data_IF_366532775846
#
_entry.id   IF_366532775846
#
_cell.length_a   1.000
_cell.length_b   1.000
_cell.length_c   1.000
_cell.angle_alpha   90.00
_cell.angle_beta   90.00
_cell.angle_gamma   90.00
#
_symmetry.space_group_name_H-M   'P 1'
#
loop_
_entity.id
_entity.type
_entity.pdbx_description
1 polymer ?
#
# COMPACT_ATOMS: atom_id res chain seq x y z
N UNK A 1 1.26 -7.27 9.88
CA UNK A 1 1.95 -8.41 9.17
C UNK A 1 2.33 -9.23 10.24
N UNK A 2 1.84 -10.68 10.46
CA UNK A 2 2.47 -11.94 10.84
C UNK A 2 3.05 -12.71 10.05
N UNK A 3 4.51 -13.06 10.23
CA UNK A 3 4.96 -13.76 10.00
C UNK A 3 4.40 -15.43 10.05
N UNK A 4 4.71 -16.45 9.77
CA UNK A 4 4.42 -18.17 9.88
C UNK A 4 5.67 -18.83 10.95
N UNK A 5 5.09 -19.05 12.04
CA UNK A 5 6.53 -19.30 13.09
C UNK A 5 7.75 -20.30 12.65
N UNK A 6 6.57 -21.50 11.59
CA UNK A 6 7.37 -22.67 11.56
C UNK A 6 7.81 -22.60 9.86
N UNK A 7 8.27 -21.75 9.30
CA UNK A 7 8.36 -22.12 8.18
C UNK A 7 10.72 -22.14 7.79
N UNK A 8 11.09 -22.88 7.23
CA UNK A 8 12.71 -22.45 6.70
C UNK A 8 12.43 -20.99 6.10
N UNK A 9 14.25 -20.84 5.88
CA UNK A 9 14.45 -19.58 5.62
C UNK A 9 14.29 -20.11 4.49
N UNK A 10 13.67 -19.06 3.19
CA UNK A 10 13.68 -19.63 1.87
C UNK A 10 14.79 -18.46 0.72
N UNK A 11 15.27 -18.90 -0.05
CA UNK A 11 15.62 -17.53 -1.19
C UNK A 11 14.20 -17.11 -2.08
N UNK A 12 14.29 -16.16 -2.27
CA UNK A 12 12.93 -15.37 -3.26
C UNK A 12 12.83 -16.20 -4.40
N UNK A 13 13.65 -17.16 -4.90
CA UNK A 13 12.62 -18.17 -6.11
C UNK A 13 12.28 -19.37 -5.21
N UNK A 14 12.72 -19.54 -4.05
CA UNK A 14 11.83 -20.89 -3.56
C UNK A 14 10.91 -20.36 -2.80
N UNK A 15 10.81 -19.09 -2.36
CA UNK A 15 9.06 -18.21 -2.33
C UNK A 15 8.40 -18.13 -3.31
N UNK A 16 8.67 -17.84 -4.63
CA UNK A 16 7.83 -17.88 -6.13
C UNK A 16 7.59 -18.74 -6.05
N UNK A 17 7.97 -20.18 -5.97
CA UNK A 17 7.78 -21.72 -6.25
C UNK A 17 6.65 -22.03 -5.37
N UNK A 18 6.57 -21.60 -4.12
CA UNK A 18 5.91 -21.90 -3.00
C UNK A 18 4.86 -21.48 -2.99
N UNK A 19 4.83 -20.27 -2.96
CA UNK A 19 3.55 -19.30 -3.16
C UNK A 19 2.51 -19.53 -4.23
N UNK A 20 3.04 -20.31 -4.75
CA UNK A 20 2.05 -20.86 -6.25
C UNK A 20 1.06 -21.80 -5.75
N UNK A 21 1.81 -22.45 -4.59
CA UNK A 21 0.62 -23.75 -4.14
C UNK A 21 0.02 -23.31 -3.04
N UNK A 22 0.41 -22.45 -2.77
CA UNK A 22 -0.59 -21.34 -1.49
C UNK A 22 -2.26 -20.95 -1.57
N UNK A 23 -3.08 -21.20 -0.79
CA UNK A 23 -4.35 -20.49 -0.50
C UNK A 23 -4.16 -18.75 -0.71
N UNK A 24 -3.52 -18.28 -0.51
CA UNK A 24 -3.41 -17.01 -0.47
C UNK A 24 -2.15 -15.98 -0.64
N UNK A 25 -2.17 -14.90 -0.82
CA UNK A 25 -0.59 -14.17 -1.20
C UNK A 25 0.13 -13.87 -0.27
N UNK A 26 1.46 -13.67 -0.34
CA UNK A 26 2.30 -13.47 0.89
C UNK A 26 3.34 -12.41 0.22
N UNK A 27 3.66 -11.36 0.79
CA UNK A 27 4.77 -11.01 0.78
C UNK A 27 5.87 -11.91 1.83
N UNK A 28 7.63 -11.29 1.39
CA UNK A 28 8.81 -11.76 1.20
C UNK A 28 9.46 -10.53 1.62
N UNK A 29 10.03 -10.89 3.18
CA UNK A 29 11.14 -10.06 3.24
C UNK A 29 12.18 -10.90 3.89
N UNK A 30 13.54 -10.64 3.75
CA UNK A 30 14.96 -11.71 4.07
C UNK A 30 14.81 -12.91 4.59
N UNK A 31 13.89 -13.95 3.67
CA UNK A 31 13.79 -15.33 3.84
C UNK A 31 12.75 -15.63 4.76
N UNK A 32 11.66 -14.54 5.10
CA UNK A 32 10.09 -15.01 5.37
C UNK A 32 9.46 -14.51 4.77
N UNK A 33 8.15 -14.64 5.12
CA UNK A 33 7.43 -14.63 4.53
C UNK A 33 5.97 -14.14 5.53
N UNK A 34 5.01 -13.50 4.91
CA UNK A 34 3.91 -12.58 5.81
C UNK A 34 2.72 -12.74 5.04
N UNK A 35 1.43 -13.67 5.55
CA UNK A 35 0.27 -13.55 5.17
C UNK A 35 0.16 -12.10 4.51
N UNK A 36 -0.71 -11.74 3.48
CA UNK A 36 -1.78 -10.88 3.17
C UNK A 36 -2.58 -11.28 3.69
N UNK A 37 -3.61 -10.14 4.25
CA UNK A 37 -5.27 -9.98 4.67
C UNK A 37 -5.70 -9.42 3.51
N UNK A 38 -7.04 -9.15 3.29
CA UNK A 38 -7.71 -8.93 2.90
C UNK A 38 -8.22 -6.85 2.89
N UNK A 39 -8.13 -6.10 2.42
CA UNK A 39 -8.46 -5.24 2.57
C UNK A 39 -10.15 -4.74 2.45
N UNK A 40 -10.26 -3.54 2.87
CA UNK A 40 -11.99 -3.12 3.37
C UNK A 40 -12.69 -2.37 1.96
N UNK A 41 -13.66 -2.58 1.84
CA UNK A 41 -14.55 -1.53 0.51
C UNK A 41 -14.02 -0.50 0.42
N UNK A 42 -13.81 0.50 1.24
CA UNK A 42 -13.18 1.73 0.84
C UNK A 42 -11.50 1.76 0.24
N UNK A 43 -10.96 0.77 1.26
CA UNK A 43 -9.65 0.39 0.10
C UNK A 43 -9.81 -0.20 -1.12
N UNK A 44 -10.30 -0.77 -1.28
CA UNK A 44 -10.62 -1.66 -2.63
C UNK A 44 -11.33 -0.43 -3.85
N UNK A 45 -12.43 -0.28 -3.20
CA UNK A 45 -12.63 1.05 -4.17
C UNK A 45 -11.83 2.11 -4.77
N UNK A 46 -10.90 2.97 -3.38
CA UNK A 46 -9.94 3.96 -4.04
C UNK A 46 -9.02 2.98 -4.94
N UNK A 47 -8.46 2.26 -4.85
CA UNK A 47 -7.48 1.59 -5.78
C UNK A 47 -7.69 1.11 -6.84
N UNK A 48 -9.44 0.87 -7.09
CA UNK A 48 -10.12 0.90 -8.55
C UNK A 48 -10.12 2.22 -8.72
N UNK A 49 -10.64 2.91 -8.34
CA UNK A 49 -11.02 4.68 -8.98
C UNK A 49 -9.82 5.15 -9.66
N UNK A 50 -8.40 4.87 -8.53
CA UNK A 50 -7.43 5.25 -9.19
C UNK A 50 -6.37 4.33 -10.01
N UNK A 51 -7.09 3.37 -10.41
CA UNK A 51 -6.46 2.50 -11.71
C UNK A 51 -7.23 2.88 -12.39
N UNK A 52 -8.72 3.03 -12.87
CA UNK A 52 -9.39 3.48 -13.72
C UNK A 52 -9.01 4.43 -14.16
N UNK A 53 -8.91 5.87 -13.74
CA UNK A 53 -8.07 7.11 -14.37
C UNK A 53 -6.84 7.28 -14.55
N UNK A 54 -5.45 6.08 -14.42
CA UNK A 54 -5.03 6.29 -14.52
C UNK A 54 -4.71 5.36 -15.93
N UNK A 55 -5.11 4.20 -16.26
CA UNK A 55 -5.30 3.33 -17.32
C UNK A 55 -5.49 3.90 -19.07
N UNK A 56 -6.41 4.91 -18.75
CA UNK A 56 -6.45 5.52 -20.59
C UNK A 56 -5.05 6.74 -20.62
N UNK A 57 -4.75 7.16 -19.15
CA UNK A 57 -3.54 7.93 -19.63
C UNK A 57 -2.49 7.19 -19.99
N UNK A 58 -1.60 6.26 -19.12
CA UNK A 58 -0.62 5.92 -19.43
C UNK A 58 -0.98 4.78 -20.88
N UNK A 59 -1.94 4.22 -21.20
CA UNK A 59 -1.91 3.16 -22.62
C UNK A 59 -0.69 4.07 -23.72
N UNK A 60 -0.65 5.42 -24.08
CA UNK A 60 0.04 5.85 -25.27
C UNK A 60 0.84 5.84 -24.78
N UNK A 61 1.75 5.34 -23.33
CA UNK A 61 3.02 6.16 -23.26
C UNK A 61 3.75 4.23 -23.04
N UNK A 62 3.58 3.41 -23.44
CA UNK A 62 4.07 2.40 -23.36
C UNK A 62 4.39 1.90 -21.76
N UNK A 63 3.35 2.48 -20.93
CA UNK A 63 3.33 1.92 -19.31
C UNK A 63 2.08 0.64 -18.81
N UNK A 64 2.39 0.29 -17.80
CA UNK A 64 1.54 -0.83 -17.44
C UNK A 64 1.24 -0.01 -16.43
N UNK A 65 -0.07 -0.31 -15.52
CA UNK A 65 -0.89 -0.21 -14.06
C UNK A 65 -1.11 -1.62 -14.13
N UNK A 66 -0.88 -1.92 -13.07
CA UNK A 66 -0.45 -3.58 -12.65
C UNK A 66 -1.23 -3.09 -11.10
N UNK A 67 -2.22 -4.09 -10.76
CA UNK A 67 -3.14 -4.28 -9.63
C UNK A 67 -2.32 -4.99 -8.45
N UNK A 68 -2.99 -5.46 -7.17
CA UNK A 68 -2.61 -5.83 -6.34
C UNK A 68 -2.34 -7.33 -6.51
N UNK A 69 -2.58 -7.58 -7.26
CA UNK A 69 -1.98 -9.03 -7.87
C UNK A 69 -0.69 -9.31 -8.80
N UNK A 70 -0.27 -8.23 -8.69
CA UNK A 70 1.27 -7.91 -9.05
C UNK A 70 2.47 -7.70 -8.38
N UNK A 71 3.40 -8.54 -7.91
CA UNK A 71 4.39 -8.23 -7.47
C UNK A 71 5.69 -7.27 -7.94
N UNK A 72 5.61 -6.49 -6.92
CA UNK A 72 7.35 -5.87 -6.80
C UNK A 72 8.34 -6.72 -5.99
N UNK A 73 9.41 -7.03 -7.16
CA UNK A 73 10.70 -7.57 -6.24
C UNK A 73 11.66 -6.49 -6.43
N UNK A 74 12.06 -6.09 -5.00
CA UNK A 74 13.34 -5.02 -5.22
C UNK A 74 14.86 -5.30 -5.72
N UNK A 75 15.26 -6.70 -5.69
CA UNK A 75 16.05 -7.14 -6.21
C UNK A 75 15.79 -8.71 -6.61
N UNK A 76 16.77 -9.29 -7.13
CA UNK A 76 17.12 -9.88 -7.52
C UNK A 76 17.18 -11.77 -6.51
N UNK A 77 17.40 -10.92 -5.15
CA UNK A 77 17.38 -11.58 -4.25
C UNK A 77 16.84 -11.35 -2.89
N UNK A 78 16.17 -10.04 -2.97
CA UNK A 78 15.84 -9.06 -1.94
C UNK A 78 14.38 -9.18 -1.68
N UNK A 79 13.48 -8.33 -1.08
CA UNK A 79 12.23 -8.45 -0.57
C UNK A 79 11.55 -8.05 -1.62
N UNK A 80 10.01 -9.09 -1.77
CA UNK A 80 8.86 -8.62 -2.80
C UNK A 80 7.78 -8.68 -2.20
N UNK A 81 6.86 -7.45 -2.74
CA UNK A 81 6.24 -7.16 -2.20
C UNK A 81 5.00 -6.88 -3.24
N UNK A 82 3.27 -7.36 -2.36
CA UNK A 82 2.06 -6.84 -3.52
C UNK A 82 1.64 -5.33 -3.46
N UNK A 83 2.28 -4.36 -3.78
CA UNK A 83 1.60 -3.04 -3.61
C UNK A 83 -0.01 -3.27 -4.11
N UNK A 84 -0.74 -1.79 -3.84
CA UNK A 84 -2.13 -1.82 -3.75
C UNK A 84 -2.14 -1.20 -5.99
N UNK A 85 -1.02 -0.98 -6.19
CA UNK A 85 -0.98 -0.43 -7.36
C UNK A 85 0.49 -0.17 -7.78
N UNK A 86 1.00 -0.65 -9.14
CA UNK A 86 2.41 -0.25 -9.41
C UNK A 86 2.13 0.49 -10.82
N UNK A 87 3.32 1.36 -11.62
CA UNK A 87 2.93 1.83 -12.77
C UNK A 87 4.79 1.36 -12.95
N UNK A 88 4.98 0.59 -14.18
CA UNK A 88 5.96 0.48 -14.72
C UNK A 88 5.96 1.05 -16.31
N UNK A 89 6.83 1.78 -16.80
CA UNK A 89 7.27 1.91 -18.02
C UNK A 89 8.53 1.14 -18.89
N UNK A 90 8.94 0.73 -17.89
CA UNK A 90 10.62 0.06 -18.33
C UNK A 90 10.27 -0.93 -19.25
N UNK A 91 11.14 -1.22 -20.41
CA UNK A 91 11.21 -1.89 -21.21
C UNK A 91 11.20 -3.42 -20.73
N UNK A 92 12.45 -3.50 -19.34
CA UNK A 92 12.96 -4.47 -18.82
C UNK A 92 11.83 -5.56 -18.19
N UNK A 93 10.32 -4.71 -18.05
CA UNK A 93 9.77 -5.59 -16.89
C UNK A 93 8.39 -5.92 -18.02
N UNK A 94 8.71 -5.92 -19.49
CA UNK A 94 7.62 -6.21 -20.38
C UNK A 94 7.14 -7.82 -20.30
N UNK A 95 8.64 -8.59 -20.69
CA UNK A 95 8.24 -10.09 -19.96
C UNK A 95 8.22 -10.28 -18.85
N UNK A 96 8.38 -9.91 -17.81
CA UNK A 96 7.93 -10.30 -16.08
C UNK A 96 6.89 -11.14 -16.05
N UNK A 97 6.64 -12.65 -15.53
CA UNK A 97 5.75 -13.19 -15.34
C UNK A 97 5.45 -13.08 -13.80
N UNK A 98 6.44 -13.30 -12.80
CA UNK A 98 6.34 -13.99 -11.07
C UNK A 98 6.13 -12.30 -11.37
N UNK A 99 7.14 -11.15 -11.42
CA UNK A 99 7.54 -9.98 -10.32
C UNK A 99 7.91 -9.09 -11.24
N UNK A 100 7.72 -7.82 -11.54
CA UNK A 100 8.48 -6.28 -12.10
C UNK A 100 9.38 -5.96 -10.94
N UNK A 101 10.39 -5.49 -11.60
CA UNK A 101 11.44 -4.78 -10.93
C UNK A 101 12.17 -3.40 -11.09
N UNK A 102 11.01 -2.69 -12.16
CA UNK A 102 11.39 -1.85 -12.28
C UNK A 102 9.62 -0.61 -12.05
N UNK A 103 9.39 -0.52 -11.54
CA UNK A 103 8.10 0.50 -11.36
C UNK A 103 8.91 1.78 -11.23
N UNK A 104 7.82 2.50 -11.83
CA UNK A 104 8.43 4.59 -11.47
C UNK A 104 7.25 5.23 -10.62
N UNK A 105 6.39 4.14 -10.68
CA UNK A 105 5.63 4.60 -9.33
C UNK A 105 4.54 3.47 -8.48
N UNK A 106 5.01 3.78 -7.23
CA UNK A 106 4.16 2.67 -6.13
C UNK A 106 3.24 3.20 -5.88
N UNK A 107 1.90 2.45 -4.81
CA UNK A 107 0.89 3.29 -4.54
C UNK A 107 0.32 2.30 -3.23
N UNK A 108 0.00 2.65 -2.02
CA UNK A 108 -0.34 2.22 -1.21
C UNK A 108 -1.57 2.47 -0.68
N UNK A 109 -2.91 2.21 -0.52
CA UNK A 109 -4.03 2.41 0.21
C UNK A 109 -4.02 1.86 1.52
N UNK A 110 -3.76 2.88 2.62
CA UNK A 110 -3.87 2.78 3.84
C UNK A 110 -4.56 1.93 4.65
N UNK A 111 -4.63 1.19 5.56
CA UNK A 111 -5.66 0.60 6.54
C UNK A 111 -4.94 0.98 7.75
N UNK A 112 -5.68 1.03 8.85
CA UNK A 112 -5.03 1.42 10.12
C UNK A 112 -4.08 0.61 10.94
N UNK A 113 -4.34 -1.04 10.31
CA UNK A 113 -3.45 -1.78 10.51
C UNK A 113 -1.92 -1.74 9.81
N UNK A 114 -2.09 -1.42 8.71
CA UNK A 114 -0.82 -1.61 7.80
C UNK A 114 -0.14 -0.02 7.67
N UNK A 115 -0.45 1.24 8.03
CA UNK A 115 -0.73 2.22 7.76
C UNK A 115 1.33 2.56 8.35
N UNK A 116 1.35 2.19 9.83
CA UNK A 116 2.71 2.74 10.01
C UNK A 116 4.07 1.80 9.27
N UNK A 117 3.24 0.39 9.02
CA UNK A 117 4.54 -0.40 8.22
C UNK A 117 4.66 0.54 6.67
N UNK A 118 3.42 0.48 6.15
CA UNK A 118 3.40 1.62 4.47
C UNK A 118 4.49 2.72 4.57
N UNK A 119 4.51 3.29 6.16
CA UNK A 119 5.20 4.49 5.58
C UNK A 119 6.22 4.69 6.29
N UNK A 120 6.95 3.33 6.69
CA UNK A 120 7.84 2.84 7.62
C UNK A 120 8.87 1.88 6.53
N UNK A 121 9.10 0.51 7.40
CA UNK A 121 9.45 -0.43 6.59
C UNK A 121 9.45 -0.76 5.46
N UNK A 122 8.18 -0.51 5.11
CA UNK A 122 8.19 -1.14 3.33
C UNK A 122 8.29 0.02 1.69
N UNK A 123 8.22 1.66 2.80
CA UNK A 123 8.50 2.65 1.75
C UNK A 123 10.73 2.32 2.41
N UNK A 124 11.22 1.99 3.16
CA UNK A 124 12.20 1.73 3.51
C UNK A 124 13.23 0.84 2.26
N UNK A 125 12.58 -0.12 2.17
CA UNK A 125 12.38 -1.38 0.68
C UNK A 125 12.33 -0.72 -0.73
N UNK A 126 10.81 -0.14 -0.95
CA UNK A 126 10.97 0.57 -2.13
C UNK A 126 11.45 1.40 -2.29
N UNK A 127 12.26 2.36 -1.67
CA UNK A 127 13.51 3.50 -1.99
C UNK A 127 14.41 2.81 -2.48
N UNK A 128 14.89 1.57 -2.48
CA UNK A 128 16.13 1.09 -3.16
C UNK A 128 15.77 0.93 -4.58
N UNK A 129 14.75 0.48 -5.47
CA UNK A 129 14.22 0.65 -6.76
C UNK A 129 15.10 1.93 -7.42
N UNK A 130 15.56 1.70 -8.19
CA UNK A 130 16.66 3.06 -8.52
C UNK A 130 15.76 3.49 -9.79
N UNK A 131 14.36 2.59 -10.22
CA UNK A 131 13.66 3.08 -11.30
C UNK A 131 12.32 4.46 -10.36
N UNK A 132 12.17 4.07 -9.22
CA UNK A 132 11.10 4.47 -8.60
C UNK A 132 11.19 6.11 -8.60
N UNK A 133 10.54 7.05 -8.68
CA UNK A 133 9.94 8.14 -8.70
C UNK A 133 9.00 8.83 -7.77
N UNK A 134 8.28 7.77 -7.41
CA UNK A 134 6.98 8.13 -6.74
C UNK A 134 6.64 7.13 -5.24
N UNK A 135 6.26 7.06 -4.56
CA UNK A 135 5.97 6.53 -3.71
C UNK A 135 4.39 7.30 -2.97
N UNK A 136 3.36 6.71 -3.19
CA UNK A 136 1.38 7.32 -2.82
C UNK A 136 1.33 6.65 -1.78
N UNK A 137 0.87 7.11 -0.95
CA UNK A 137 0.24 6.91 0.72
C UNK A 137 -1.66 7.26 0.22
N UNK A 138 -2.50 6.54 0.32
CA UNK A 138 -3.67 7.44 0.15
C UNK A 138 -4.48 6.63 1.64
N UNK A 139 -4.75 7.36 1.97
CA UNK A 139 -5.83 6.81 3.51
C UNK A 139 -7.08 6.41 2.85
N UNK A 140 -7.75 5.35 3.46
CA UNK A 140 -8.64 4.59 3.13
C UNK A 140 -10.06 5.50 4.01
N UNK A 141 -9.61 5.61 5.00
CA UNK A 141 -10.65 6.66 6.39
C UNK A 141 -10.76 7.62 6.12
N UNK A 142 -10.42 8.83 5.16
CA UNK A 142 -10.06 9.93 4.93
C UNK A 142 -9.61 10.54 3.84
N UNK A 143 -10.19 11.14 3.71
CA UNK A 143 -9.44 12.49 2.04
C UNK A 143 -8.02 12.85 2.41
N UNK A 144 -6.96 12.21 2.10
CA UNK A 144 -5.59 12.05 2.16
C UNK A 144 -4.95 11.29 1.42
N UNK A 145 -4.19 11.99 0.59
CA UNK A 145 -2.75 11.68 -0.50
C UNK A 145 -1.75 12.41 0.15
N UNK A 146 -0.72 11.38 0.31
CA UNK A 146 0.70 11.62 0.71
C UNK A 146 1.72 11.06 -0.47
N UNK A 147 1.99 12.17 -1.04
CA UNK A 147 3.21 11.51 -1.93
C UNK A 147 5.40 11.65 -2.15
N UNK A 148 5.68 11.07 -1.66
CA UNK A 148 7.05 11.20 -1.43
C UNK A 148 7.29 10.99 -2.99
N UNK A 149 8.28 12.10 -3.62
CA UNK A 149 9.20 12.21 -4.82
C UNK A 149 10.33 12.11 -5.07
N UNK A 150 10.92 11.59 -5.57
CA UNK A 150 12.52 11.39 -5.55
C UNK A 150 13.14 12.42 -6.70
N UNK A 151 13.66 13.93 -5.96
CA UNK A 151 14.17 14.99 -6.53
C UNK A 151 15.31 14.71 -7.19
N UNK A 152 15.30 15.91 -8.15
CA UNK A 152 16.54 15.53 -8.88
C UNK A 152 18.39 15.57 -8.24
N UNK A 153 18.38 15.87 -6.76
CA UNK A 153 19.50 15.51 -5.23
C UNK A 153 19.50 14.07 -4.68
N UNK A 154 18.31 13.37 -5.19
CA UNK A 154 17.94 12.09 -4.93
C UNK A 154 17.32 11.66 -3.53
N UNK A 155 16.85 13.51 -2.80
CA UNK A 155 16.52 12.91 -1.97
C UNK A 155 14.13 12.91 -1.79
N UNK A 156 14.27 12.30 -1.23
CA UNK A 156 12.52 11.90 -1.42
C UNK A 156 11.80 13.47 -0.21
N UNK A 157 10.97 13.79 -1.17
CA UNK A 157 10.51 15.00 -0.53
C UNK A 157 8.95 15.00 -0.32
N UNK A 158 8.11 14.81 0.75
CA UNK A 158 6.68 14.58 1.16
C UNK A 158 5.95 15.72 0.77
N UNK A 159 4.77 15.20 -0.33
CA UNK A 159 3.91 16.20 -0.78
C UNK A 159 2.78 16.17 -0.27
N UNK A 160 1.80 16.78 0.75
CA UNK A 160 0.51 16.41 1.60
C UNK A 160 -0.24 16.50 0.31
N UNK A 161 -1.53 16.37 0.18
CA UNK A 161 -3.18 16.68 -0.67
C UNK A 161 -4.55 16.23 0.80
N UNK A 162 -4.95 17.74 0.17
CA UNK A 162 -6.16 17.56 1.45
C UNK A 162 -7.39 17.56 0.17
N UNK A 163 -8.28 17.48 0.86
CA UNK A 163 -9.73 18.03 0.24
C UNK A 163 -9.63 18.79 -0.32
N UNK A 164 -10.76 19.22 -1.76
CA UNK A 164 -10.14 19.88 -2.82
C UNK A 164 -8.59 20.63 -3.59
N UNK A 165 -8.31 19.80 -3.31
CA UNK A 165 -6.75 19.42 -4.25
C UNK A 165 -6.99 18.75 -5.31
N UNK A 166 -5.90 19.31 -6.27
CA UNK A 166 -5.54 18.73 -7.41
C UNK A 166 -4.05 17.42 -7.45
N UNK A 167 -4.27 16.52 -6.87
CA UNK A 167 -3.36 15.66 -6.61
C UNK A 167 -2.25 15.00 -8.18
N UNK A 168 -0.87 15.60 -8.20
CA UNK A 168 -0.19 15.69 -8.98
C UNK A 168 0.67 14.29 -9.21
N UNK A 169 0.22 13.25 -9.70
CA UNK A 169 1.83 12.56 -10.06
C UNK A 169 2.97 12.62 -11.27
N UNK A 170 3.63 12.86 -10.90
CA UNK A 170 4.45 13.71 -12.30
C UNK A 170 5.81 12.87 -12.83
N UNK A 171 5.85 11.81 -12.12
CA UNK A 171 6.22 10.69 -13.01
C UNK A 171 5.99 10.05 -14.07
N UNK A 172 4.86 10.17 -14.11
CA UNK A 172 4.02 9.75 -15.21
C UNK A 172 3.08 11.27 -15.75
N UNK A 173 3.08 12.07 -15.59
CA UNK A 173 2.67 13.40 -15.85
C UNK A 173 1.32 12.89 -15.87
N UNK A 174 0.37 13.05 -15.05
CA UNK A 174 -0.95 12.71 -14.70
C UNK A 174 -1.45 13.49 -13.35
N UNK A 175 -2.44 14.20 -13.33
CA UNK A 175 -3.31 14.72 -12.24
C UNK A 175 -4.47 14.91 -12.37
N UNK A 176 -5.18 14.43 -11.22
CA UNK A 176 -6.80 15.10 -10.79
C UNK A 176 -6.94 15.35 -9.37
N UNK A 177 -8.57 16.01 -9.25
CA UNK A 177 -8.86 16.29 -8.02
C UNK A 177 -8.92 15.55 -7.22
N UNK A 178 -8.49 15.22 -6.50
CA UNK A 178 -8.75 14.59 -4.81
C UNK A 178 -10.26 13.44 -4.74
N UNK A 179 -10.99 14.32 -5.06
CA UNK A 179 -12.42 13.50 -4.94
C UNK A 179 -12.54 12.21 -5.75
N UNK A 180 -11.75 12.61 -6.82
CA UNK A 180 -11.88 11.16 -8.20
C UNK A 180 -11.47 10.04 -7.51
N UNK A 181 -10.42 10.02 -6.59
CA UNK A 181 -9.90 8.87 -5.94
C UNK A 181 -10.92 8.36 -4.71
N UNK A 182 -11.35 9.55 -4.30
CA UNK A 182 -13.15 8.82 -2.88
C UNK A 182 -14.36 8.54 -3.70
N UNK A 183 -14.22 8.89 -5.17
CA UNK A 183 -15.67 8.54 -5.68
C UNK A 183 -16.53 7.39 -5.28
N UNK A 184 -17.89 7.31 -5.09
CA UNK A 184 -18.58 6.07 -4.09
C UNK A 184 -18.16 5.53 -3.05
N UNK A 185 -16.99 6.22 -2.19
CA UNK A 185 -16.35 5.67 -1.32
C UNK A 185 -16.69 6.21 0.09
N UNK A 186 -17.58 5.17 0.94
CA UNK A 186 -17.65 5.70 2.12
C UNK A 186 -16.79 5.83 3.42
N UNK A 187 -16.65 7.12 3.47
CA UNK A 187 -15.71 7.71 4.76
C UNK A 187 -16.50 7.46 5.98
N UNK A 188 -16.88 6.60 6.33
CA UNK A 188 -17.46 6.60 7.50
C UNK A 188 -16.61 6.80 8.99
N UNK A 189 -17.24 7.73 9.83
CA UNK A 189 -16.03 7.72 10.90
C UNK A 189 -15.76 6.57 11.79
N UNK A 190 -14.87 5.63 11.50
CA UNK A 190 -14.95 4.67 12.27
C UNK A 190 -15.25 5.40 14.44
N UNK A 191 -16.37 4.76 14.60
CA UNK A 191 -16.87 5.03 15.31
C UNK A 191 -15.53 4.74 16.89
N UNK A 192 -15.01 5.60 17.38
CA UNK A 192 -13.89 5.72 18.38
C UNK A 192 -14.35 4.90 19.49
N UNK A 193 -13.62 3.82 19.81
CA UNK A 193 -14.52 2.90 21.23
C UNK A 193 -14.43 3.68 22.25
N UNK A 194 -16.44 3.73 22.65
CA UNK A 194 -16.28 3.96 23.69
C UNK A 194 -15.86 3.74 25.14
N UNK A 195 -15.08 4.90 25.36
CA UNK A 195 -14.58 4.76 27.03
C UNK A 195 -15.40 4.77 27.60
N UNK A 196 -16.25 4.28 28.16
CA UNK A 196 -17.45 3.99 28.92
C UNK A 196 -16.92 4.44 30.39
N UNK A 197 -16.81 5.27 31.17
CA UNK A 197 -16.46 5.34 32.51
C UNK A 197 -17.30 4.55 33.25
N UNK A 198 -16.59 3.06 33.86
CA UNK A 198 -17.45 2.13 35.01
C UNK A 198 -17.85 2.81 36.16
N UNK A 199 -18.52 3.32 36.16
CA UNK A 199 -19.44 3.26 37.58
C UNK A 199 -19.08 2.89 38.39
N UNK A 200 -18.21 2.85 39.43
CA UNK A 200 -17.87 2.08 41.13
C UNK A 200 -19.12 2.64 41.52
N UNK A 201 -20.04 1.76 42.00
CA UNK A 201 -21.37 1.72 42.53
C UNK A 201 -20.44 1.00 44.47
N UNK A 202 -20.02 2.31 45.09
CA UNK A 202 -19.83 2.04 46.58
C UNK A 202 -21.15 1.84 46.78
N UNK A 203 -21.46 0.85 47.15
CA UNK A 203 -22.57 0.41 48.65
C UNK A 203 -21.99 0.64 49.54
N UNK A 204 -22.68 1.76 50.63
CA UNK A 204 -22.79 1.87 51.73
C UNK A 204 -23.74 0.95 52.77
N UNK A 205 -23.34 0.19 52.77
CA UNK A 205 -24.07 -0.55 54.18
C UNK A 205 -23.63 -0.04 55.39
N UNK A 206 -24.28 0.51 55.73
CA UNK A 206 -24.84 0.97 57.27
C UNK A 206 -25.13 -0.42 58.23
N UNK A 207 -25.19 -0.64 58.99
CA UNK A 207 -25.59 -1.94 60.03
C UNK A 207 -25.53 -1.52 61.46
N UNK A 208 -27.07 -0.78 61.63
CA UNK A 208 -27.02 -0.83 63.24
C UNK A 208 -27.95 -2.64 64.02
N UNK A 209 -26.86 -2.59 65.12
CA UNK A 209 -27.25 -3.15 66.53
C UNK A 209 -26.46 -4.60 66.16
#
# INVERSE_FOLDING_TARGET
MIAIPDKPYMTLQEYFEWEVQQGCKYEYVNGEVYAMTGGTIPHSAIAVNLSAALRPHVRSRSCRVLSSDAKVAISETGPSFYPDLSITCDSRDRGAIDAICHPCLIVEVLSPSTESYDRGAKFAHYRRLESLREYVLISSDRVNVEIFRLNERHKWELTPYAAGETVQFTSIEFECPIELLYEDVDLSPQDSAQDSPQESSDARTSSQQ
#
